data_IF_154211971034
#
_entry.id   IF_154211971034
#
_cell.length_a   1.000
_cell.length_b   1.000
_cell.length_c   1.000
_cell.angle_alpha   90.00
_cell.angle_beta   90.00
_cell.angle_gamma   90.00
#
_symmetry.space_group_name_H-M   'P 1'
#
loop_
_entity.id
_entity.type
_entity.pdbx_description
1 polymer ?
#
# COMPACT_ATOMS: atom_id res chain seq x y z
N UNK A 1 -18.18 -7.57 -1.17
CA UNK A 1 -18.12 -6.52 -1.39
C UNK A 1 -16.85 -6.06 -1.36
N UNK A 2 -16.06 -5.31 -2.15
CA UNK A 2 -14.92 -4.97 -2.23
C UNK A 2 -15.16 -3.05 -2.82
N UNK A 3 -14.19 -2.52 -2.18
CA UNK A 3 -13.88 -1.18 -1.98
C UNK A 3 -13.65 -0.72 -3.24
N UNK A 4 -12.23 -1.16 -4.09
CA UNK A 4 -11.88 -0.80 -5.40
C UNK A 4 -11.01 -2.48 -6.05
N UNK A 5 -10.93 -2.48 -7.19
CA UNK A 5 -10.06 -3.36 -7.95
C UNK A 5 -9.41 -2.65 -8.74
N UNK A 6 -7.97 -2.78 -9.05
CA UNK A 6 -6.65 -2.64 -9.85
C UNK A 6 -6.45 -3.49 -10.93
N UNK A 7 -6.19 -3.34 -12.05
CA UNK A 7 -6.00 -4.05 -13.31
C UNK A 7 -4.49 -3.40 -13.50
N UNK A 8 -3.45 -3.93 -14.07
CA UNK A 8 -2.54 -3.64 -14.55
C UNK A 8 -2.49 -4.84 -15.70
N UNK A 9 -2.49 -4.33 -17.29
CA UNK A 9 -2.86 -5.19 -18.45
C UNK A 9 -1.67 -5.01 -19.23
N UNK A 10 -0.47 -5.82 -18.43
CA UNK A 10 0.88 -5.94 -19.34
C UNK A 10 0.65 -6.67 -20.22
N UNK A 11 -0.22 -7.36 -20.82
CA UNK A 11 -0.12 -8.50 -22.08
C UNK A 11 -0.99 -7.64 -23.42
N UNK A 12 -1.75 -6.78 -23.09
CA UNK A 12 -2.47 -5.94 -24.11
C UNK A 12 -1.41 -5.55 -25.46
N UNK A 13 -1.99 -5.55 -26.42
CA UNK A 13 -0.73 -4.86 -27.77
C UNK A 13 -2.02 -3.66 -28.24
N UNK A 14 -1.38 -2.59 -28.57
CA UNK A 14 -1.99 -2.19 -29.51
C UNK A 14 -1.75 -2.62 -31.01
N UNK A 15 -2.77 -1.67 -32.04
CA UNK A 15 -2.81 -1.76 -32.89
C UNK A 15 -1.75 -2.58 -33.91
N UNK A 16 -0.44 -1.42 -33.55
CA UNK A 16 0.83 -1.34 -33.96
C UNK A 16 2.09 -2.41 -33.51
N UNK A 17 1.18 -3.40 -32.76
CA UNK A 17 1.88 -4.55 -31.95
C UNK A 17 2.52 -4.05 -30.46
N UNK A 18 3.12 -2.48 -30.21
CA UNK A 18 3.60 -2.39 -29.00
C UNK A 18 2.58 -2.80 -28.14
N UNK A 19 3.22 -2.69 -26.86
CA UNK A 19 2.69 -3.00 -25.47
C UNK A 19 1.62 -2.45 -24.94
N UNK A 20 0.45 -2.43 -24.64
CA UNK A 20 -0.68 -1.76 -23.77
C UNK A 20 -0.13 -1.23 -22.44
N UNK A 21 0.24 -0.82 -21.86
CA UNK A 21 0.55 -0.16 -20.42
C UNK A 21 -0.69 0.26 -19.42
N UNK A 22 -2.00 0.22 -20.18
CA UNK A 22 -3.29 0.40 -19.67
C UNK A 22 -3.14 0.24 -17.91
N UNK A 23 -2.98 0.37 -17.20
CA UNK A 23 -3.75 0.26 -15.61
C UNK A 23 -4.85 1.09 -15.27
N UNK A 24 -5.83 0.03 -14.99
CA UNK A 24 -7.77 0.84 -14.44
C UNK A 24 -7.47 0.63 -13.11
N UNK A 25 -7.98 1.38 -12.34
CA UNK A 25 -8.40 0.87 -10.72
C UNK A 25 -9.95 1.68 -10.78
N UNK A 26 -10.62 0.78 -10.51
CA UNK A 26 -12.38 -0.04 -10.57
C UNK A 26 -12.70 1.21 -9.11
N UNK A 27 -13.57 1.93 -9.05
CA UNK A 27 -13.83 1.95 -7.54
C UNK A 27 -15.51 1.33 -7.65
N UNK A 28 -15.87 1.21 -6.52
CA UNK A 28 -17.09 0.84 -5.82
C UNK A 28 -18.08 2.36 -6.13
N UNK A 29 -18.53 2.73 -7.01
CA UNK A 29 -19.48 3.78 -6.72
C UNK A 29 -21.07 3.63 -5.55
N UNK A 30 -21.25 2.75 -5.16
CA UNK A 30 -21.69 2.70 -4.12
C UNK A 30 -20.89 3.29 -2.71
N UNK A 31 -20.06 3.48 -2.84
CA UNK A 31 -19.22 4.03 -1.45
C UNK A 31 -19.46 5.19 -1.23
N UNK A 32 -19.66 6.01 -0.62
CA UNK A 32 -19.59 7.13 0.46
C UNK A 32 -18.24 7.53 0.65
N UNK A 33 -17.53 8.20 -0.14
CA UNK A 33 -16.03 8.72 0.54
C UNK A 33 -16.08 10.17 0.26
N UNK A 34 -15.16 10.74 1.56
CA UNK A 34 -14.55 12.47 1.09
C UNK A 34 -13.81 12.43 0.25
N UNK A 35 -13.82 13.80 -0.19
CA UNK A 35 -12.48 14.10 -1.16
C UNK A 35 -11.23 14.03 -0.87
N UNK A 36 -11.01 14.30 0.94
CA UNK A 36 -9.84 13.41 0.88
C UNK A 36 -9.24 12.29 1.19
N UNK A 37 -10.28 11.33 1.39
CA UNK A 37 -9.85 9.93 1.71
C UNK A 37 -9.90 9.97 -0.18
N UNK A 38 -10.91 9.98 -1.06
CA UNK A 38 -10.71 9.83 -2.28
C UNK A 38 -8.99 10.08 -2.71
N UNK A 39 -8.59 11.29 -2.67
CA UNK A 39 -7.28 11.80 -2.95
C UNK A 39 -6.35 10.83 -2.34
N UNK A 40 -6.42 10.55 -1.08
CA UNK A 40 -5.30 9.74 -0.67
C UNK A 40 -5.50 8.21 -1.17
N UNK A 41 -6.99 7.63 -1.77
CA UNK A 41 -7.06 6.42 -2.06
C UNK A 41 -6.59 6.34 -3.41
N UNK A 42 -6.77 7.21 -4.10
CA UNK A 42 -5.72 7.41 -5.37
C UNK A 42 -4.87 7.67 -5.73
N UNK A 43 -3.62 8.54 -4.40
CA UNK A 43 -2.64 8.53 -4.65
C UNK A 43 -2.21 7.07 -4.29
N UNK A 44 -2.82 6.08 -3.39
CA UNK A 44 -2.44 4.83 -2.81
C UNK A 44 -2.22 3.92 -3.77
N UNK A 45 -3.70 3.91 -4.60
CA UNK A 45 -3.54 2.55 -5.50
C UNK A 45 -3.21 2.72 -6.56
N UNK A 46 -3.35 4.37 -7.08
CA UNK A 46 -3.03 4.53 -8.84
C UNK A 46 -1.52 5.92 -8.96
N UNK A 47 -1.39 6.12 -8.96
CA UNK A 47 -0.31 7.63 -8.92
C UNK A 47 0.37 8.17 -7.26
N UNK A 48 1.09 8.19 -7.39
CA UNK A 48 2.54 7.39 -7.64
C UNK A 48 2.65 6.17 -6.65
N UNK A 49 1.35 5.45 -6.12
CA UNK A 49 1.29 4.12 -5.45
C UNK A 49 1.39 2.69 -6.54
N UNK A 50 0.21 1.50 -6.29
CA UNK A 50 0.33 0.91 -6.33
C UNK A 50 0.52 0.37 -8.48
N UNK A 51 -0.52 1.07 -8.77
CA UNK A 51 -0.56 1.16 -10.60
C UNK A 51 0.77 1.58 -10.90
N UNK A 52 1.36 2.51 -10.02
CA UNK A 52 2.54 3.18 -10.88
C UNK A 52 3.94 2.51 -10.73
N UNK A 53 3.93 1.69 -9.35
CA UNK A 53 4.83 1.00 -9.46
C UNK A 53 4.76 -0.71 -9.91
N UNK A 54 3.64 -0.88 -10.56
CA UNK A 54 3.60 -2.08 -10.81
C UNK A 54 3.52 -1.76 -12.40
N UNK A 55 3.24 -1.64 -13.25
CA UNK A 55 3.22 -0.57 -14.29
C UNK A 55 4.56 -0.69 -15.23
N UNK A 56 5.29 0.38 -13.57
CA UNK A 56 6.91 0.21 -14.41
C UNK A 56 7.57 -1.05 -14.03
N UNK A 57 7.40 -1.93 -12.89
CA UNK A 57 7.87 -3.67 -12.62
C UNK A 57 7.82 -4.51 -14.27
N UNK A 58 6.39 -4.29 -14.69
CA UNK A 58 5.90 -4.82 -15.76
C UNK A 58 6.66 -4.43 -16.86
N UNK A 59 6.77 -2.87 -17.10
CA UNK A 59 7.93 -2.64 -18.51
C UNK A 59 9.12 -3.35 -18.10
N UNK A 60 9.81 -3.00 -16.88
CA UNK A 60 10.91 -3.55 -17.01
C UNK A 60 11.26 -5.21 -16.95
N UNK A 61 9.84 -5.94 -16.46
CA UNK A 61 9.71 -7.63 -16.98
C UNK A 61 10.04 -8.25 -18.74
N UNK A 62 8.80 -6.67 -19.27
CA UNK A 62 8.89 -7.19 -20.57
C UNK A 62 10.37 -6.63 -21.56
N UNK A 63 11.05 -6.02 -20.91
CA UNK A 63 12.17 -5.19 -21.61
C UNK A 63 13.13 -6.72 -21.16
N UNK A 64 13.15 -7.18 -20.65
CA UNK A 64 13.90 -8.49 -19.71
C UNK A 64 15.24 -7.65 -19.21
N UNK A 65 14.66 -6.61 -18.01
CA UNK A 65 15.83 -5.88 -17.23
C UNK A 65 15.28 -6.76 -16.00
N UNK A 66 14.26 -7.38 -15.45
CA UNK A 66 14.01 -8.15 -14.39
C UNK A 66 13.50 -9.58 -14.53
N UNK A 67 13.93 -10.47 -13.88
CA UNK A 67 13.59 -11.83 -14.06
C UNK A 67 12.10 -12.09 -13.87
N UNK A 68 11.60 -13.72 -14.50
CA UNK A 68 10.14 -13.91 -13.88
C UNK A 68 9.48 -13.56 -12.72
N UNK A 69 10.22 -13.74 -11.49
CA UNK A 69 10.11 -13.46 -10.05
C UNK A 69 9.17 -12.06 -9.98
N UNK A 70 9.52 -11.19 -10.63
CA UNK A 70 9.53 -10.11 -10.46
C UNK A 70 7.85 -9.30 -10.79
N UNK A 71 7.20 -10.72 -11.66
CA UNK A 71 6.25 -10.80 -12.24
C UNK A 71 5.29 -11.69 -11.08
N UNK A 72 5.60 -12.22 -10.10
CA UNK A 72 4.79 -12.71 -9.03
C UNK A 72 4.60 -11.93 -7.90
N UNK A 73 3.39 -11.54 -7.87
CA UNK A 73 2.86 -10.35 -6.86
C UNK A 73 2.07 -10.88 -6.21
N UNK A 74 2.77 -11.13 -4.92
CA UNK A 74 1.74 -12.33 -4.08
C UNK A 74 1.87 -11.24 -3.16
N UNK A 75 0.59 -10.73 -2.32
CA UNK A 75 0.39 -10.08 -1.09
C UNK A 75 1.35 -10.36 0.49
N UNK A 76 1.57 -11.68 0.44
CA UNK A 76 2.95 -12.18 1.49
C UNK A 76 4.01 -12.44 1.06
N UNK A 77 4.61 -11.58 0.41
CA UNK A 77 6.03 -11.26 0.44
C UNK A 77 6.55 -10.37 0.78
N UNK A 78 8.10 -10.37 0.80
CA UNK A 78 8.51 -9.03 1.49
C UNK A 78 8.44 -7.53 0.75
N UNK A 79 8.06 -8.32 -0.64
CA UNK A 79 8.00 -7.34 -1.39
C UNK A 79 6.77 -6.11 -1.05
N UNK A 80 5.77 -6.90 -0.36
CA UNK A 80 4.33 -6.09 -0.10
C UNK A 80 4.80 -4.67 1.20
N UNK A 81 5.51 -5.48 1.98
CA UNK A 81 5.92 -4.52 2.59
C UNK A 81 6.79 -3.20 2.17
N UNK A 82 7.30 -3.44 0.85
CA UNK A 82 8.16 -2.21 0.09
C UNK A 82 6.81 -1.53 -0.63
N UNK A 83 5.83 -2.25 -0.72
CA UNK A 83 4.54 -1.53 -1.81
C UNK A 83 3.51 -1.20 -1.09
N UNK A 84 3.39 -1.55 -0.30
CA UNK A 84 2.49 -0.51 1.09
C UNK A 84 2.75 0.35 1.48
N UNK A 85 3.87 0.40 1.82
CA UNK A 85 5.21 1.67 1.99
C UNK A 85 4.83 2.47 1.56
N UNK A 86 5.32 1.99 -0.06
CA UNK A 86 5.48 3.19 -1.12
C UNK A 86 3.83 4.07 -1.42
N UNK A 87 2.71 3.40 -1.21
CA UNK A 87 1.63 3.73 -1.25
C UNK A 87 0.81 4.23 -0.67
N UNK A 88 1.28 3.74 0.77
CA UNK A 88 1.17 4.97 1.84
C UNK A 88 1.98 6.44 2.08
N UNK A 89 2.77 6.08 1.28
CA UNK A 89 3.75 7.44 1.65
C UNK A 89 3.41 7.97 0.39
N UNK A 90 2.50 7.63 -0.59
CA UNK A 90 2.40 8.02 -2.36
C UNK A 90 1.96 9.80 -2.07
N UNK A 91 0.92 10.12 -1.59
CA UNK A 91 0.49 11.48 -1.24
C UNK A 91 1.40 12.71 -0.76
N UNK A 92 2.00 11.63 0.16
CA UNK A 92 3.55 12.56 0.53
C UNK A 92 4.40 13.09 -1.08
N UNK A 93 4.50 11.61 -1.20
CA UNK A 93 5.52 12.12 -2.97
C UNK A 93 4.77 12.72 -3.19
N UNK A 94 3.71 12.98 -3.64
CA UNK A 94 2.81 13.29 -5.16
C UNK A 94 2.71 14.76 -4.53
N UNK A 95 3.08 15.38 -3.68
CA UNK A 95 3.09 16.78 -2.83
C UNK A 95 4.72 17.14 -2.54
N UNK A 96 5.63 16.80 -2.42
CA UNK A 96 6.81 16.92 -2.35
C UNK A 96 7.28 16.62 -0.77
N UNK A 97 6.61 16.37 0.02
CA UNK A 97 6.75 16.58 1.36
C UNK A 97 7.22 15.21 2.20
N UNK A 98 7.55 15.53 3.48
CA UNK A 98 7.99 14.24 4.72
C UNK A 98 6.82 14.09 5.44
N UNK A 99 6.19 14.71 6.28
CA UNK A 99 5.48 15.13 6.78
C UNK A 99 3.71 15.01 6.79
N UNK A 100 2.71 14.42 7.12
CA UNK A 100 1.10 14.74 6.87
C UNK A 100 0.88 16.55 7.20
N UNK A 101 1.75 17.30 8.08
CA UNK A 101 1.32 18.05 8.40
C UNK A 101 1.83 19.75 7.79
N UNK A 102 2.72 18.69 6.67
CA UNK A 102 3.32 19.93 5.56
C UNK A 102 2.22 19.69 4.38
N UNK A 103 1.12 19.10 4.46
CA UNK A 103 0.41 18.90 3.53
C UNK A 103 -0.45 20.27 3.09
N UNK A 104 -0.57 20.49 1.92
CA UNK A 104 -1.65 22.50 1.57
C UNK A 104 -2.74 22.44 2.54
N UNK A 105 -3.43 21.55 2.47
CA UNK A 105 -5.03 21.27 3.14
C UNK A 105 -4.88 20.79 4.25
N UNK A 106 -5.90 20.83 5.41
CA UNK A 106 -5.98 20.40 6.69
C UNK A 106 -7.10 19.78 6.62
N UNK A 107 -7.86 19.68 5.71
CA UNK A 107 -8.55 18.66 5.40
C UNK A 107 -7.70 16.93 4.96
N UNK A 108 -7.05 17.38 3.52
CA UNK A 108 -6.44 16.23 3.42
C UNK A 108 -5.03 15.75 4.43
N UNK A 109 -4.33 16.60 5.35
CA UNK A 109 -3.61 16.03 6.17
C UNK A 109 -4.66 15.19 7.28
N UNK A 110 -5.58 15.44 7.30
CA UNK A 110 -6.32 14.48 8.54
C UNK A 110 -7.09 13.20 7.92
N UNK A 111 -7.43 13.71 6.31
CA UNK A 111 -7.59 12.21 5.60
C UNK A 111 -6.57 11.01 5.76
N UNK A 112 -5.46 11.87 5.34
CA UNK A 112 -4.30 10.88 5.50
C UNK A 112 -3.79 10.15 6.55
N UNK A 113 -3.64 10.92 8.16
CA UNK A 113 -4.02 10.66 9.16
C UNK A 113 -4.91 9.41 9.53
N UNK A 114 -6.04 9.67 9.14
CA UNK A 114 -7.10 8.82 9.32
C UNK A 114 -6.87 7.12 8.79
N UNK A 115 -6.19 7.68 7.59
CA UNK A 115 -5.87 6.15 6.64
C UNK A 115 -4.57 5.43 7.42
N UNK A 116 -4.17 6.44 7.63
CA UNK A 116 -2.52 5.57 8.74
C UNK A 116 -3.62 5.27 10.21
N UNK A 117 -4.21 5.64 10.85
CA UNK A 117 -5.19 4.96 11.84
C UNK A 117 -5.77 3.71 12.15
N UNK A 118 -6.44 3.56 10.48
CA UNK A 118 -6.94 2.61 9.59
C UNK A 118 -5.44 1.42 9.36
N UNK A 119 -4.34 1.21 8.93
CA UNK A 119 -3.36 1.21 8.94
C UNK A 119 -2.90 0.26 10.42
N UNK A 120 -2.79 1.00 11.57
CA UNK A 120 -2.61 0.63 12.80
C UNK A 120 -3.43 -0.12 13.42
N UNK A 121 -4.82 -0.01 13.02
CA UNK A 121 -5.84 -1.18 13.25
C UNK A 121 -5.26 -2.57 12.75
N UNK A 122 -5.25 -2.37 11.17
CA UNK A 122 -4.79 -3.67 10.54
C UNK A 122 -3.46 -4.58 11.44
N UNK A 123 -2.27 -3.17 11.82
CA UNK A 123 -0.94 -4.20 12.68
C UNK A 123 -1.72 -4.63 14.13
N UNK A 124 -3.08 -4.31 14.48
CA UNK A 124 -3.10 -4.16 15.86
C UNK A 124 -4.17 -5.51 15.74
N UNK A 125 -4.78 -5.70 15.06
CA UNK A 125 -5.80 -6.85 14.83
C UNK A 125 -4.98 -7.98 14.44
N UNK A 126 -3.63 -8.16 13.71
CA UNK A 126 -2.91 -9.29 13.66
C UNK A 126 -1.98 -9.71 14.69
N UNK A 127 -1.70 -8.23 15.65
CA UNK A 127 -1.01 -8.54 16.52
C UNK A 127 -1.80 -9.52 17.91
N UNK A 128 -2.90 -8.67 18.40
CA UNK A 128 -3.50 -9.38 18.83
C UNK A 128 -4.55 -10.49 18.62
N UNK A 129 -4.74 -11.35 17.27
CA UNK A 129 -5.41 -12.64 17.14
C UNK A 129 -4.13 -13.66 17.29
N UNK A 130 -2.87 -12.97 16.52
CA UNK A 130 -1.69 -14.46 16.28
C UNK A 130 -0.55 -14.12 17.61
N UNK A 131 -0.12 -12.78 17.94
CA UNK A 131 0.75 -13.03 19.36
C UNK A 131 -0.02 -13.18 20.57
N UNK A 132 -1.35 -12.28 20.85
CA UNK A 132 -1.34 -12.40 22.20
C UNK A 132 -2.29 -13.90 22.26
N UNK A 133 -3.09 -13.89 21.33
CA UNK A 133 -3.98 -15.16 21.17
C UNK A 133 -6.33 -14.94 21.29
N UNK A 134 -6.12 -13.11 21.10
CA UNK A 134 -7.56 -13.15 21.88
C UNK A 134 -8.56 -13.47 20.95
N UNK A 135 -9.67 -13.59 21.42
CA UNK A 135 -10.96 -14.06 20.99
C UNK A 135 -11.54 -12.66 19.97
N UNK A 136 -12.02 -13.16 18.79
CA UNK A 136 -12.80 -12.17 17.73
C UNK A 136 -13.16 -10.79 18.30
N UNK A 137 -14.32 -11.76 19.32
CA UNK A 137 -14.77 -10.30 19.88
C UNK A 137 -14.38 -9.37 20.64
N UNK A 138 -13.36 -9.97 21.32
CA UNK A 138 -11.65 -8.71 21.86
C UNK A 138 -11.57 -8.04 21.41
N UNK A 139 -11.03 -8.75 19.90
CA UNK A 139 -9.89 -7.95 19.06
C UNK A 139 -10.82 -6.87 18.29
N UNK A 140 -12.18 -7.42 17.81
CA UNK A 140 -13.07 -6.28 17.42
C UNK A 140 -13.47 -5.18 18.50
N UNK A 141 -13.95 -5.53 19.49
CA UNK A 141 -14.00 -4.48 21.00
C UNK A 141 -12.90 -3.28 21.13
N UNK A 142 -11.82 -4.20 20.79
CA UNK A 142 -10.36 -2.93 20.94
C UNK A 142 -10.45 -2.11 20.20
N UNK A 143 -10.71 -2.96 18.49
CA UNK A 143 -10.34 -1.94 17.22
C UNK A 143 -11.49 -0.79 17.36
N UNK A 144 -12.55 -0.70 17.58
CA UNK A 144 -13.90 0.21 17.66
C UNK A 144 -13.32 1.08 19.04
N UNK A 145 -12.88 0.66 19.86
CA UNK A 145 -12.29 1.69 21.17
C UNK A 145 -11.09 2.46 20.37
N UNK A 146 -10.26 1.57 20.18
CA UNK A 146 -8.63 2.59 19.83
C UNK A 146 -8.68 3.04 18.81
N UNK A 147 -9.45 2.77 17.31
CA UNK A 147 -8.74 2.87 16.17
C UNK A 147 -10.10 4.00 15.05
N UNK A 148 -11.02 3.94 16.06
CA UNK A 148 -12.13 4.75 15.00
C UNK A 148 -13.05 3.95 14.08
N UNK A 149 -12.23 2.99 14.18
CA UNK A 149 -13.39 2.00 12.93
C UNK A 149 -14.54 1.61 13.48
N UNK A 150 -15.15 1.33 12.03
CA UNK A 150 -16.47 0.84 11.86
C UNK A 150 -16.97 -0.72 12.58
N UNK A 151 -18.16 -0.77 12.83
CA UNK A 151 -18.75 -1.97 13.29
C UNK A 151 -18.15 -3.22 12.36
N UNK A 152 -18.64 -2.94 10.90
CA UNK A 152 -18.06 -3.82 9.99
C UNK A 152 -16.50 -4.10 9.57
N UNK A 153 -15.92 -2.77 10.00
CA UNK A 153 -14.71 -2.90 9.60
C UNK A 153 -13.84 -3.93 10.67
N UNK A 154 -14.08 -3.83 12.17
CA UNK A 154 -13.49 -4.25 13.04
C UNK A 154 -14.26 -5.60 12.94
N UNK A 155 -15.06 -6.26 12.70
CA UNK A 155 -15.48 -7.46 12.60
C UNK A 155 -14.94 -8.24 11.25
N UNK A 156 -14.31 -7.49 10.35
CA UNK A 156 -13.91 -8.02 9.23
C UNK A 156 -12.17 -8.31 9.62
N UNK A 157 -11.51 -7.26 9.98
CA UNK A 157 -10.28 -7.44 10.64
C UNK A 157 -9.78 -8.78 12.27
N UNK A 158 -11.38 -8.45 12.30
CA UNK A 158 -10.72 -9.70 13.54
C UNK A 158 -10.97 -10.92 13.71
N UNK A 159 -12.16 -11.49 12.32
CA UNK A 159 -12.75 -12.34 11.73
C UNK A 159 -11.50 -12.60 10.53
N UNK A 160 -12.76 -12.51 9.34
CA UNK A 160 -12.16 -13.35 8.16
C UNK A 160 -10.50 -13.02 7.30
N UNK A 161 -10.39 -11.45 7.60
CA UNK A 161 -9.24 -11.36 7.37
C UNK A 161 -7.99 -11.11 8.79
N UNK A 162 -8.58 -11.03 9.91
CA UNK A 162 -7.11 -11.19 10.94
C UNK A 162 -6.95 -12.75 11.61
N UNK A 163 -8.03 -13.58 10.97
CA UNK A 163 -7.71 -15.07 11.39
C UNK A 163 -7.21 -15.89 9.78
N UNK A 164 -7.03 -15.24 8.86
CA UNK A 164 -6.45 -15.69 7.78
C UNK A 164 -5.02 -15.81 7.91
N UNK A 165 -4.49 -16.91 8.11
CA UNK A 165 -3.06 -17.19 8.23
C UNK A 165 -2.06 -15.95 7.12
N UNK A 166 -2.10 -16.03 5.71
CA UNK A 166 -1.35 -15.58 5.26
C UNK A 166 -1.90 -14.00 5.06
N UNK A 167 -3.26 -13.61 4.78
CA UNK A 167 -3.53 -12.27 5.30
C UNK A 167 -3.40 -11.63 6.57
N UNK A 168 -3.96 -12.12 7.73
CA UNK A 168 -3.77 -11.49 8.68
C UNK A 168 -2.75 -11.58 9.84
N UNK A 169 -1.80 -13.00 9.72
CA UNK A 169 -0.66 -12.93 10.22
C UNK A 169 0.37 -12.51 9.00
N UNK A 170 0.84 -12.14 8.19
CA UNK A 170 1.73 -12.10 7.28
C UNK A 170 1.46 -10.66 6.23
N UNK A 171 0.35 -10.39 5.71
CA UNK A 171 0.14 -9.17 4.99
C UNK A 171 -0.54 -7.85 5.78
N UNK A 172 -1.56 -8.27 7.29
CA UNK A 172 -2.00 -6.85 7.55
C UNK A 172 -0.56 -6.12 8.47
N UNK A 173 0.34 -6.88 8.97
CA UNK A 173 1.81 -6.11 9.16
C UNK A 173 2.13 -5.19 8.55
N UNK A 174 2.32 -5.73 7.36
CA UNK A 174 3.13 -4.92 6.43
C UNK A 174 3.03 -3.57 5.94
N UNK A 175 1.44 -3.31 5.87
CA UNK A 175 1.16 -1.75 5.82
C UNK A 175 1.70 -0.62 6.76
N UNK A 176 1.49 -0.85 8.05
CA UNK A 176 2.39 -0.06 9.67
C UNK A 176 4.03 -0.64 8.95
N UNK A 177 4.54 -1.40 8.90
CA UNK A 177 5.58 -1.55 8.92
C UNK A 177 6.59 -1.14 7.39
N UNK A 178 6.11 -0.91 6.16
CA UNK A 178 6.12 -0.41 5.05
C UNK A 178 6.37 1.07 5.53
N UNK A 179 5.14 1.77 5.48
CA UNK A 179 4.79 2.91 5.90
C UNK A 179 6.07 3.49 6.44
N UNK A 180 6.37 2.83 7.85
CA UNK A 180 7.56 3.73 8.72
C UNK A 180 8.51 3.57 7.75
N UNK A 181 9.35 1.96 7.23
CA UNK A 181 10.50 1.92 6.56
C UNK A 181 10.79 2.99 5.66
N UNK A 182 9.56 2.93 4.80
CA UNK A 182 9.54 3.94 3.50
C UNK A 182 9.91 5.32 3.99
N UNK A 183 8.94 6.04 4.92
CA UNK A 183 9.02 7.36 5.57
C UNK A 183 10.37 7.73 5.98
N UNK A 184 10.90 6.61 6.80
CA UNK A 184 12.64 6.96 7.39
C UNK A 184 13.17 6.76 6.05
N UNK A 185 13.89 5.98 5.22
CA UNK A 185 14.03 6.13 4.14
C UNK A 185 14.00 7.34 3.32
N UNK A 186 12.63 8.23 3.40
CA UNK A 186 12.46 9.72 2.47
C UNK A 186 13.53 10.49 3.41
N UNK A 187 13.45 10.51 4.85
CA UNK A 187 13.53 11.35 5.86
C UNK A 187 15.30 11.60 6.00
N UNK A 188 16.12 10.20 5.54
CA UNK A 188 17.51 9.84 5.52
C UNK A 188 18.39 10.15 4.18
N UNK A 189 17.36 9.96 2.84
CA UNK A 189 18.14 10.14 1.52
C UNK A 189 17.12 11.57 1.12
N UNK A 190 17.84 12.35 0.15
CA UNK A 190 17.57 13.18 -0.75
C UNK A 190 16.50 12.18 -1.98
N UNK A 191 15.83 13.41 -2.66
CA UNK A 191 14.72 12.61 -3.63
C UNK A 191 15.08 11.85 -4.83
N UNK A 192 16.23 12.66 -5.10
CA UNK A 192 16.70 12.04 -6.40
C UNK A 192 17.58 11.13 -6.25
N UNK A 193 17.88 10.63 -5.08
CA UNK A 193 18.58 8.65 -4.62
C UNK A 193 16.97 8.37 -4.37
N UNK A 194 15.99 8.52 -3.61
CA UNK A 194 15.59 7.70 -2.76
C UNK A 194 14.15 7.00 -3.99
N UNK A 195 13.79 7.55 -4.83
CA UNK A 195 12.52 7.88 -5.56
C UNK A 195 12.92 6.45 -6.70
N UNK A 196 14.31 6.56 -7.58
CA UNK A 196 14.62 5.89 -8.28
C UNK A 196 14.81 4.49 -7.62
N UNK A 197 15.40 4.31 -5.99
CA UNK A 197 15.42 3.39 -5.55
C UNK A 197 14.17 2.42 -5.12
N UNK A 198 12.95 3.48 -4.96
CA UNK A 198 11.82 2.86 -4.35
C UNK A 198 10.94 2.48 -5.55
N UNK A 199 11.03 2.68 -6.65
CA UNK A 199 10.15 2.81 -7.98
C UNK A 199 11.06 1.44 -8.71
N UNK A 200 12.41 0.81 -8.20
CA UNK A 200 12.75 -0.07 -9.28
C UNK A 200 13.52 0.29 -10.35
N UNK A 201 14.02 1.72 -10.74
CA UNK A 201 14.78 2.46 -11.70
C UNK A 201 16.22 2.20 -11.34
N UNK A 202 16.42 1.13 -9.91
CA UNK A 202 17.88 0.86 -9.69
C UNK A 202 17.68 -1.06 -9.66
N UNK A 203 16.81 -1.67 -10.48
CA UNK A 203 16.61 -2.63 -10.18
C UNK A 203 15.68 -3.32 -9.18
N UNK A 204 15.42 -4.36 -9.09
CA UNK A 204 14.04 -4.75 -8.26
C UNK A 204 14.82 -4.95 -6.74
N UNK A 205 14.15 -4.32 -5.61
CA UNK A 205 14.05 -4.43 -4.38
C UNK A 205 12.93 -4.96 -3.53
N UNK A 206 13.89 -5.11 -2.26
CA UNK A 206 12.53 -5.58 -1.46
C UNK A 206 12.68 -4.58 -0.30
N UNK A 207 12.46 -4.69 0.71
CA UNK A 207 12.41 -4.40 2.29
C UNK A 207 14.00 -4.51 2.77
N UNK A 208 14.49 -5.55 2.65
CA UNK A 208 15.75 -6.62 3.05
C UNK A 208 16.79 -5.49 1.87
N UNK A 209 16.60 -5.42 0.40
CA UNK A 209 17.44 -5.08 -0.41
C UNK A 209 17.96 -3.93 -0.84
N UNK A 210 16.52 -3.11 -0.42
CA UNK A 210 16.68 -1.64 -0.87
C UNK A 210 18.00 -0.76 -0.24
N UNK A 211 18.58 -1.05 1.29
CA UNK A 211 19.23 -0.55 1.90
C UNK A 211 20.72 -0.12 0.92
N UNK A 212 20.90 -1.48 0.14
CA UNK A 212 22.18 -2.01 -0.56
C UNK A 212 22.29 -1.08 -1.50
N UNK A 213 21.41 -0.40 -2.43
CA UNK A 213 21.18 0.20 -3.54
C UNK A 213 20.90 1.90 -3.49
N UNK A 214 20.59 1.89 -2.48
CA UNK A 214 21.02 3.71 -0.92
C UNK A 214 22.45 3.72 -1.04
#
# INVERSE_FOLDING_TARGET
WFSGSMNYLGHARRADGSPEYEATYELNAALEISVPEFQQLVSHEVVPGHVTTFAYLQDLFVRGLVGFEASVLTMNTRASVLFEGIANNAILIAHGVLEPSELPDRDLELGVLLALLQDDAKNQASYLTWQEGWAQAEVAAALRADFLVSTERADKLSGAWGRHPLLGRMYLPAYRAGTELVAQWRRDHAPDRILPALFGVRGLVDAMTLPQVL
#
